data_IF_134828202935
#
_entry.id   IF_134828202935
#
_cell.length_a   1.000
_cell.length_b   1.000
_cell.length_c   1.000
_cell.angle_alpha   90.00
_cell.angle_beta   90.00
_cell.angle_gamma   90.00
#
_symmetry.space_group_name_H-M   'P 1'
#
loop_
_entity.id
_entity.type
_entity.pdbx_description
1 polymer ?
#
# COMPACT_ATOMS: atom_id res chain seq x y z
N UNK A 1 28.37 11.97 -2.16
CA UNK A 1 26.98 11.88 -2.22
C UNK A 1 26.63 13.66 -1.84
N UNK A 2 26.63 14.46 -3.52
CA UNK A 2 26.21 15.60 -3.09
C UNK A 2 24.62 16.03 -2.87
N UNK A 3 23.97 16.88 -1.59
CA UNK A 3 23.32 16.70 -1.31
C UNK A 3 21.94 17.10 -2.15
N UNK A 4 22.79 17.88 -3.54
CA UNK A 4 21.15 18.27 -4.51
C UNK A 4 20.78 17.47 -5.12
N UNK A 5 21.33 15.75 -5.53
CA UNK A 5 21.38 14.57 -5.84
C UNK A 5 20.34 14.02 -5.22
N UNK A 6 20.12 14.37 -3.63
CA UNK A 6 19.30 13.39 -2.48
C UNK A 6 18.10 14.23 -2.66
N UNK A 7 18.21 15.45 -2.97
CA UNK A 7 16.63 16.10 -2.99
C UNK A 7 16.12 15.74 -4.28
N UNK A 8 16.95 15.72 -5.56
CA UNK A 8 15.70 15.35 -6.87
C UNK A 8 15.38 14.28 -6.64
N UNK A 9 16.17 13.24 -6.29
CA UNK A 9 15.94 11.84 -6.14
C UNK A 9 14.54 12.05 -5.26
N UNK A 10 14.49 12.52 -3.76
CA UNK A 10 13.50 12.23 -3.18
C UNK A 10 12.21 12.99 -3.28
N UNK A 11 12.28 13.97 -4.51
CA UNK A 11 11.05 14.66 -5.26
C UNK A 11 10.53 13.82 -6.31
N UNK A 12 11.23 13.49 -7.23
CA UNK A 12 11.16 12.38 -7.98
C UNK A 12 10.31 11.18 -7.32
N UNK A 13 10.43 10.57 -6.49
CA UNK A 13 10.18 9.35 -5.75
C UNK A 13 8.89 10.00 -5.22
N UNK A 14 8.21 10.88 -4.61
CA UNK A 14 7.07 11.72 -4.31
C UNK A 14 6.20 12.01 -5.33
N UNK A 15 6.71 12.36 -6.39
CA UNK A 15 5.50 12.60 -7.91
C UNK A 15 5.40 11.48 -8.61
N UNK A 16 6.32 10.36 -7.77
CA UNK A 16 5.98 9.10 -8.39
C UNK A 16 5.09 8.36 -7.85
N UNK A 17 5.31 8.60 -6.60
CA UNK A 17 4.27 7.60 -5.33
C UNK A 17 3.07 8.97 -5.56
N UNK A 18 2.28 10.19 -5.38
CA UNK A 18 1.26 10.48 -6.02
C UNK A 18 0.84 10.61 -7.55
N UNK A 19 1.52 10.27 -8.54
CA UNK A 19 1.37 9.69 -9.57
C UNK A 19 0.79 8.31 -9.77
N UNK A 20 1.11 7.22 -8.85
CA UNK A 20 0.71 5.81 -8.79
C UNK A 20 -0.60 5.92 -7.79
N UNK A 21 -1.20 6.85 -7.03
CA UNK A 21 -2.20 7.55 -6.27
C UNK A 21 -3.56 7.63 -6.53
N UNK A 22 -3.49 8.82 -7.64
CA UNK A 22 -3.84 9.77 -8.70
C UNK A 22 -4.61 8.87 -9.94
N UNK A 23 -3.61 8.18 -10.71
CA UNK A 23 -3.96 7.15 -11.56
C UNK A 23 -3.98 5.57 -11.10
N UNK A 24 -5.23 5.44 -10.56
CA UNK A 24 -5.82 4.12 -10.28
C UNK A 24 -6.25 4.12 -11.82
N UNK A 25 -5.17 3.68 -12.63
CA UNK A 25 -5.66 2.97 -13.89
C UNK A 25 -6.06 1.45 -13.80
N UNK A 26 -6.08 0.89 -12.68
CA UNK A 26 -6.47 -0.54 -12.56
C UNK A 26 -7.99 -0.97 -12.47
N UNK A 27 -8.62 -1.12 -13.17
CA UNK A 27 -10.27 -1.55 -12.45
C UNK A 27 -10.42 -2.50 -11.64
N UNK A 28 -11.38 -2.44 -10.44
CA UNK A 28 -11.17 -3.40 -9.18
C UNK A 28 -10.58 -4.52 -8.82
N UNK A 29 -10.29 -5.70 -10.03
CA UNK A 29 -9.95 -6.51 -9.77
C UNK A 29 -8.64 -6.59 -9.50
N UNK A 30 -7.48 -5.88 -10.56
CA UNK A 30 -5.96 -5.90 -10.79
C UNK A 30 -5.86 -5.10 -9.58
N UNK A 31 -6.31 -4.21 -8.42
CA UNK A 31 -6.07 -3.41 -7.48
C UNK A 31 -5.73 -4.60 -6.25
N UNK A 32 -7.28 -5.36 -6.35
CA UNK A 32 -7.63 -6.06 -5.24
C UNK A 32 -6.25 -7.71 -5.54
N UNK A 33 -6.36 -8.01 -6.92
CA UNK A 33 -5.32 -9.33 -6.78
C UNK A 33 -4.12 -9.12 -7.09
N UNK A 34 -3.45 -7.49 -7.73
CA UNK A 34 -1.96 -7.53 -8.45
C UNK A 34 -1.59 -7.67 -6.87
N UNK A 35 -1.87 -7.72 -6.16
CA UNK A 35 -1.06 -7.47 -4.57
C UNK A 35 -0.77 -9.14 -4.34
N UNK A 36 -1.87 -9.41 -4.30
CA UNK A 36 -1.98 -11.21 -4.69
C UNK A 36 -0.72 -11.66 -5.50
N UNK A 37 -1.20 -11.66 -6.72
CA UNK A 37 -0.31 -12.00 -7.53
C UNK A 37 1.23 -11.29 -7.62
N UNK A 38 1.81 -10.45 -7.33
CA UNK A 38 2.84 -9.84 -7.10
C UNK A 38 3.35 -10.54 -5.83
N UNK A 39 2.57 -11.05 -4.63
CA UNK A 39 3.29 -11.47 -3.65
C UNK A 39 3.61 -13.22 -4.03
N UNK A 40 2.72 -13.21 -4.46
CA UNK A 40 3.03 -15.13 -4.74
C UNK A 40 4.21 -15.14 -6.23
N UNK A 41 3.92 -14.29 -7.04
CA UNK A 41 5.35 -14.24 -7.80
C UNK A 41 6.74 -14.01 -7.44
N UNK A 42 6.71 -13.07 -6.41
CA UNK A 42 7.72 -12.23 -5.83
C UNK A 42 8.58 -13.70 -5.07
N UNK A 43 7.77 -14.09 -4.12
CA UNK A 43 8.21 -15.22 -3.23
C UNK A 43 8.44 -16.83 -4.03
N UNK A 44 7.91 -17.00 -5.02
CA UNK A 44 8.07 -18.15 -6.21
C UNK A 44 9.65 -17.82 -6.81
N UNK A 45 9.47 -16.80 -7.50
CA UNK A 45 11.15 -16.35 -8.13
C UNK A 45 12.09 -15.99 -6.94
N UNK A 46 11.86 -15.83 -5.91
CA UNK A 46 12.86 -15.84 -4.90
C UNK A 46 13.60 -17.04 -4.22
N UNK A 47 12.67 -17.98 -3.77
CA UNK A 47 12.65 -19.21 -3.35
C UNK A 47 11.97 -20.50 -4.10
N UNK A 48 11.63 -20.38 -5.23
CA UNK A 48 10.79 -21.34 -5.84
C UNK A 48 9.58 -22.41 -5.18
N UNK A 49 9.59 -22.25 -3.64
CA UNK A 49 8.04 -23.06 -3.45
C UNK A 49 6.45 -22.53 -3.62
N UNK A 50 6.18 -22.95 -4.52
CA UNK A 50 4.86 -22.79 -4.94
C UNK A 50 3.87 -23.08 -3.88
N UNK A 51 3.83 -24.07 -2.53
CA UNK A 51 3.66 -23.68 -1.49
C UNK A 51 3.74 -22.38 -0.36
N UNK A 52 5.01 -22.11 -0.27
CA UNK A 52 5.21 -20.95 0.33
C UNK A 52 5.03 -19.74 -0.19
N UNK A 53 4.41 -19.80 -1.61
CA UNK A 53 4.14 -18.40 -2.02
C UNK A 53 2.67 -18.35 -2.35
N UNK A 54 2.11 -19.03 -2.61
CA UNK A 54 0.35 -19.22 -1.53
C UNK A 54 0.19 -18.67 -0.61
N UNK A 55 1.33 -18.94 0.62
CA UNK A 55 0.93 -18.49 1.83
C UNK A 55 1.05 -17.10 1.96
N UNK A 56 2.49 -16.59 1.32
CA UNK A 56 2.63 -15.00 1.13
C UNK A 56 1.57 -14.48 0.65
N UNK A 57 1.08 -14.88 -0.27
CA UNK A 57 0.04 -14.05 -1.11
C UNK A 57 -1.29 -14.02 -0.39
N UNK A 58 -1.70 -15.05 0.35
CA UNK A 58 -2.43 -14.77 1.30
C UNK A 58 -2.17 -13.97 2.36
N UNK A 59 -1.07 -14.34 3.04
CA UNK A 59 -0.96 -13.03 4.24
C UNK A 59 -0.85 -11.59 3.71
N UNK A 60 -0.45 -11.42 2.39
CA UNK A 60 -0.06 -10.08 1.73
C UNK A 60 -1.74 -9.45 1.27
N UNK A 61 -2.71 -10.24 0.95
CA UNK A 61 -4.49 -10.00 1.12
C UNK A 61 -5.06 -9.73 2.58
N UNK A 62 -4.66 -10.76 3.14
CA UNK A 62 -5.24 -10.58 4.74
C UNK A 62 -4.34 -8.91 5.50
N UNK A 63 -3.21 -8.91 4.88
CA UNK A 63 -2.92 -7.48 5.17
C UNK A 63 -2.85 -6.73 5.21
N UNK A 64 -3.46 -6.53 3.17
CA UNK A 64 -4.55 -4.88 3.00
C UNK A 64 -5.03 -4.99 3.42
N UNK A 65 -6.00 -6.12 3.66
CA UNK A 65 -7.52 -5.97 4.21
C UNK A 65 -7.59 -5.29 5.97
N UNK A 66 -6.76 -5.90 6.35
CA UNK A 66 -6.39 -5.42 8.14
C UNK A 66 -5.99 -4.00 7.85
N UNK A 67 -4.98 -3.71 7.24
CA UNK A 67 -4.12 -2.61 6.76
C UNK A 67 -5.23 -1.57 6.73
N UNK A 68 -5.96 -1.57 6.05
CA UNK A 68 -7.48 -0.74 4.97
C UNK A 68 -8.30 -0.19 6.64
N UNK A 69 -8.13 -1.62 6.90
CA UNK A 69 -9.50 -1.14 7.94
C UNK A 69 -9.09 -0.47 9.05
N UNK A 70 -7.42 -0.76 9.11
CA UNK A 70 -6.99 0.12 10.95
C UNK A 70 -6.86 1.75 10.04
N UNK A 71 -6.67 1.67 8.76
CA UNK A 71 -6.97 3.32 8.50
C UNK A 71 -7.85 4.00 8.27
N UNK A 72 -9.06 3.13 7.73
CA UNK A 72 -10.21 3.55 8.20
C UNK A 72 -10.48 4.13 9.20
N UNK A 73 -10.46 3.22 10.79
CA UNK A 73 -10.58 3.30 11.56
C UNK A 73 -9.61 4.58 11.97
N UNK A 74 -8.79 4.40 11.76
CA UNK A 74 -8.17 5.74 12.10
C UNK A 74 -8.46 7.02 11.80
N UNK A 75 -8.96 7.26 10.37
CA UNK A 75 -9.77 8.50 9.98
C UNK A 75 -10.58 8.53 10.46
N UNK A 76 -11.71 7.67 11.24
CA UNK A 76 -12.67 7.71 11.81
C UNK A 76 -12.61 8.54 12.98
N UNK A 77 -11.45 8.10 13.62
CA UNK A 77 -11.01 7.87 15.03
C UNK A 77 -10.67 9.57 14.81
N UNK A 78 -9.27 10.43 14.08
CA UNK A 78 -9.63 11.59 14.07
C UNK A 78 -10.56 12.36 13.64
N UNK A 79 -11.45 12.00 12.40
CA UNK A 79 -13.00 13.27 12.44
C UNK A 79 -13.28 13.17 13.96
N UNK A 80 -13.51 12.31 14.52
CA UNK A 80 -14.02 12.04 15.95
C UNK A 80 -13.73 12.84 16.66
N UNK A 81 -12.01 12.90 16.92
CA UNK A 81 -11.61 13.53 17.57
C UNK A 81 -11.69 15.58 17.37
N UNK A 82 -11.55 15.51 16.24
CA UNK A 82 -11.80 17.06 15.81
C UNK A 82 -13.42 17.83 15.52
N UNK A 83 -13.98 16.74 15.68
CA UNK A 83 -15.51 17.34 15.60
C UNK A 83 -15.90 17.36 17.39
N UNK A 84 -15.68 16.61 18.03
CA UNK A 84 -15.45 16.99 19.70
C UNK A 84 -15.00 18.09 20.12
N UNK A 85 -13.84 18.06 19.83
CA UNK A 85 -12.88 19.55 19.80
C UNK A 85 -13.38 20.60 19.47
N UNK A 86 -14.53 20.40 18.07
CA UNK A 86 -14.48 22.23 17.47
C UNK A 86 -16.15 22.73 18.27
N UNK A 87 -17.04 21.11 18.63
CA UNK A 87 -18.43 21.78 19.51
C UNK A 87 -18.14 21.60 20.90
N UNK A 88 -17.14 21.14 21.65
CA UNK A 88 -17.18 21.05 23.10
C UNK A 88 -16.28 22.13 23.54
#
# INVERSE_FOLDING_TARGET
MDPALLWIAATLLVALGVAGVVVPGLPGIPLVLGPFAGAVIGEFSARGSLARAGRVGVATWLGMLLGGAAKLALVISMIAVFALRRFA
#
